data_IF_157725774539
#
_entry.id   IF_157725774539
#
_cell.length_a   1.000
_cell.length_b   1.000
_cell.length_c   1.000
_cell.angle_alpha   90.00
_cell.angle_beta   90.00
_cell.angle_gamma   90.00
#
_symmetry.space_group_name_H-M   'P 1'
#
loop_
_entity.id
_entity.type
_entity.pdbx_description
1 polymer ?
#
# COMPACT_ATOMS: atom_id res chain seq x y z
N UNK A 1 24.85 1.63 -18.07
CA UNK A 1 24.08 2.29 -17.01
C UNK A 1 24.64 3.31 -16.54
N UNK A 2 23.32 4.04 -16.00
CA UNK A 2 23.44 5.58 -15.92
C UNK A 2 22.23 6.11 -16.22
N UNK A 3 20.84 6.05 -15.06
CA UNK A 3 19.92 6.92 -15.08
C UNK A 3 20.37 8.48 -14.95
N UNK A 4 19.95 9.24 -15.87
CA UNK A 4 19.43 10.66 -15.99
C UNK A 4 18.56 11.43 -15.24
N UNK A 5 18.79 11.73 -14.26
CA UNK A 5 17.69 12.74 -13.74
C UNK A 5 17.36 14.30 -14.65
N UNK A 6 16.22 13.88 -15.60
CA UNK A 6 15.71 15.05 -16.00
C UNK A 6 15.49 16.02 -15.54
N UNK A 7 15.21 16.81 -16.33
CA UNK A 7 15.09 18.30 -15.85
C UNK A 7 14.21 18.62 -15.36
N UNK A 8 13.36 18.17 -14.60
CA UNK A 8 12.50 18.33 -13.50
C UNK A 8 12.71 18.81 -11.89
N UNK A 9 12.00 18.97 -11.09
CA UNK A 9 12.45 19.37 -9.70
C UNK A 9 13.04 18.56 -8.82
N UNK A 10 13.43 17.34 -9.27
CA UNK A 10 14.44 16.58 -8.48
C UNK A 10 16.10 17.01 -9.35
N UNK A 11 16.23 17.54 -10.49
CA UNK A 11 17.14 17.92 -10.61
C UNK A 11 17.47 19.83 -9.72
N UNK A 12 16.97 20.58 -9.77
CA UNK A 12 16.48 21.85 -9.00
C UNK A 12 17.09 21.91 -7.41
N UNK A 13 16.44 19.98 -6.93
CA UNK A 13 16.36 19.86 -5.88
C UNK A 13 18.12 19.51 -5.23
N UNK A 14 18.69 19.21 -6.05
CA UNK A 14 20.29 18.56 -5.81
C UNK A 14 21.20 19.57 -5.98
N UNK A 15 21.06 20.61 -6.88
CA UNK A 15 21.69 21.76 -7.08
C UNK A 15 21.47 22.33 -6.04
N UNK A 16 20.56 22.89 -5.21
CA UNK A 16 20.48 23.27 -4.44
C UNK A 16 20.74 22.94 -3.19
N UNK A 17 21.07 21.53 -2.70
CA UNK A 17 21.25 20.87 -1.89
C UNK A 17 23.05 20.39 -1.96
N UNK A 18 23.73 20.83 -3.23
CA UNK A 18 25.03 21.17 -3.43
C UNK A 18 25.46 22.52 -3.02
N UNK A 19 24.65 23.63 -3.02
CA UNK A 19 24.88 24.83 -3.02
C UNK A 19 24.99 25.12 -1.11
N UNK A 20 24.24 23.93 -0.38
CA UNK A 20 24.36 24.08 1.14
C UNK A 20 25.88 23.92 1.49
N UNK A 21 26.10 23.44 0.55
CA UNK A 21 28.37 22.69 0.78
C UNK A 21 29.36 23.19 -0.20
N UNK A 22 29.15 24.47 -1.31
CA UNK A 22 30.07 24.76 -1.63
C UNK A 22 29.35 26.33 -2.04
N UNK A 23 30.28 26.98 -2.57
CA UNK A 23 29.85 28.33 -2.35
C UNK A 23 29.60 28.27 -4.10
N UNK A 24 29.94 27.69 -4.99
CA UNK A 24 29.32 27.40 -6.40
C UNK A 24 29.39 26.27 -6.91
N UNK A 25 28.09 25.99 -7.38
CA UNK A 25 27.92 24.42 -8.46
C UNK A 25 27.61 25.23 -9.46
N UNK A 26 28.21 24.87 -10.85
CA UNK A 26 28.16 25.42 -11.79
C UNK A 26 28.00 23.88 -12.56
N UNK A 27 27.30 23.80 -13.52
CA UNK A 27 26.88 22.32 -14.34
C UNK A 27 27.26 22.50 -15.79
N UNK A 28 28.12 21.83 -16.56
CA UNK A 28 28.35 21.98 -17.79
C UNK A 28 27.82 20.52 -18.21
N UNK A 29 27.37 20.49 -19.83
CA UNK A 29 26.79 19.37 -20.22
C UNK A 29 25.85 19.63 -20.49
N UNK A 30 24.96 18.58 -21.44
CA UNK A 30 23.46 18.47 -21.07
C UNK A 30 23.54 16.64 -21.61
N UNK A 31 21.77 16.81 -21.13
CA UNK A 31 21.36 14.90 -20.79
C UNK A 31 22.50 14.29 -19.79
N UNK A 32 22.97 12.93 -20.44
CA UNK A 32 23.76 12.21 -19.84
C UNK A 32 25.47 12.40 -19.53
N UNK A 33 25.92 13.66 -19.88
CA UNK A 33 26.75 14.07 -19.64
C UNK A 33 27.03 15.02 -19.04
N UNK A 34 26.22 15.63 -18.57
CA UNK A 34 26.21 16.46 -16.92
C UNK A 34 27.42 16.14 -16.00
N UNK A 35 28.37 17.14 -15.80
CA UNK A 35 29.00 17.66 -14.85
C UNK A 35 28.79 18.23 -13.79
N UNK A 36 28.78 17.77 -12.78
CA UNK A 36 28.57 18.92 -11.63
C UNK A 36 30.09 20.01 -11.46
N UNK A 37 30.16 20.92 -11.18
CA UNK A 37 31.84 21.24 -11.14
C UNK A 37 31.44 21.80 -10.09
N UNK A 38 31.73 21.86 -8.66
CA UNK A 38 31.54 22.32 -7.05
C UNK A 38 33.08 23.08 -7.26
N UNK A 39 32.62 24.03 -6.57
CA UNK A 39 33.83 25.34 -6.51
C UNK A 39 33.49 25.79 -5.17
N UNK A 40 34.53 25.72 -4.10
CA UNK A 40 34.80 26.27 -2.95
C UNK A 40 33.95 25.24 -1.92
N UNK A 41 34.27 24.78 -0.93
CA UNK A 41 33.58 24.56 0.23
C UNK A 41 33.51 25.18 0.94
N UNK A 42 32.11 25.36 1.72
CA UNK A 42 31.90 26.59 2.67
C UNK A 42 32.43 25.87 3.52
N UNK A 43 33.12 27.38 4.81
CA UNK A 43 33.66 26.92 6.05
C UNK A 43 32.45 26.57 6.71
N UNK A 44 30.83 26.92 6.64
CA UNK A 44 30.09 26.34 7.52
C UNK A 44 29.06 26.45 6.38
N UNK A 45 28.74 24.77 5.87
CA UNK A 45 27.34 24.25 5.38
C UNK A 45 26.19 25.17 5.59
N UNK A 46 25.18 25.84 4.65
CA UNK A 46 24.35 26.38 5.14
C UNK A 46 22.78 25.85 4.83
N UNK A 47 22.00 25.62 6.42
CA UNK A 47 20.83 24.99 6.29
C UNK A 47 19.83 24.73 5.04
N UNK A 48 19.51 24.50 4.45
CA UNK A 48 18.61 24.44 3.27
C UNK A 48 17.29 24.77 3.67
N UNK A 49 16.88 26.13 3.44
CA UNK A 49 15.67 27.22 3.60
C UNK A 49 14.16 25.95 3.67
N UNK A 50 13.81 25.81 3.98
CA UNK A 50 12.74 24.97 4.09
C UNK A 50 11.50 25.50 3.98
N UNK A 51 11.04 26.24 2.56
CA UNK A 51 9.80 26.96 2.41
C UNK A 51 8.45 26.48 2.71
N UNK A 52 8.36 25.09 3.40
CA UNK A 52 6.90 24.80 3.57
C UNK A 52 6.26 25.21 4.74
N UNK A 53 7.06 26.28 5.53
CA UNK A 53 6.48 26.91 6.65
C UNK A 53 5.49 27.95 5.75
N UNK A 54 3.90 27.61 5.84
CA UNK A 54 3.17 28.79 5.48
C UNK A 54 2.44 27.92 4.35
N UNK A 55 1.61 27.51 4.33
CA UNK A 55 -0.03 26.76 3.37
C UNK A 55 0.06 25.77 4.18
N UNK A 56 -1.02 25.02 4.38
CA UNK A 56 -2.20 24.21 4.94
C UNK A 56 -1.96 23.99 6.01
N UNK A 57 -3.29 23.78 7.02
CA UNK A 57 -3.33 22.70 8.10
C UNK A 57 -2.29 21.85 8.30
N UNK A 58 -0.57 21.31 9.82
CA UNK A 58 0.00 20.63 9.59
C UNK A 58 0.04 19.12 9.45
N UNK A 59 0.23 18.79 8.37
CA UNK A 59 0.48 17.40 8.22
C UNK A 59 0.62 16.76 9.54
N UNK A 60 1.70 17.21 10.25
CA UNK A 60 2.16 17.03 12.01
C UNK A 60 0.71 16.69 12.90
N UNK A 61 -0.27 17.51 12.63
CA UNK A 61 -1.36 17.35 13.57
C UNK A 61 -2.43 15.94 13.58
N UNK A 62 -2.11 15.42 11.67
CA UNK A 62 -2.73 14.50 11.35
C UNK A 62 -1.96 12.98 11.74
N UNK A 63 -0.82 13.20 11.56
CA UNK A 63 0.05 12.23 11.70
C UNK A 63 0.70 12.17 13.41
N UNK A 64 0.38 13.28 14.18
CA UNK A 64 0.36 12.85 15.41
C UNK A 64 -1.14 12.72 15.66
N UNK A 65 -2.52 12.62 15.41
CA UNK A 65 -3.65 11.90 16.13
C UNK A 65 -3.41 10.63 15.94
N UNK A 66 -3.06 9.93 14.43
CA UNK A 66 -2.93 8.91 14.54
C UNK A 66 -1.90 8.09 15.54
N UNK A 67 -0.64 8.66 15.40
CA UNK A 67 0.51 8.28 16.30
C UNK A 67 0.12 8.27 17.69
N UNK A 68 -0.68 9.12 18.51
CA UNK A 68 -1.59 8.83 19.64
C UNK A 68 -2.57 7.70 19.68
N UNK A 69 -3.50 7.45 18.98
CA UNK A 69 -4.19 6.40 18.43
C UNK A 69 -3.27 5.55 18.44
N UNK A 70 -2.70 4.86 17.97
CA UNK A 70 -1.82 3.81 17.68
C UNK A 70 -1.10 3.28 19.48
N UNK A 71 -0.52 4.44 20.19
CA UNK A 71 0.08 4.34 21.35
C UNK A 71 -0.54 3.83 22.54
N UNK A 72 -1.94 4.36 22.31
CA UNK A 72 -3.10 4.20 23.57
C UNK A 72 -3.21 2.81 23.36
N UNK A 73 -3.66 2.31 21.63
CA UNK A 73 -4.13 1.13 21.63
C UNK A 73 -3.07 -0.09 21.96
N UNK A 74 -1.44 0.33 21.65
CA UNK A 74 -0.57 -0.27 22.18
C UNK A 74 -0.43 -0.41 23.66
N UNK A 75 -0.89 -0.01 24.34
CA UNK A 75 -0.76 0.38 25.95
C UNK A 75 -1.94 -0.38 26.30
N UNK A 76 -3.10 -0.25 25.41
CA UNK A 76 -4.13 -1.38 26.28
C UNK A 76 -3.95 -2.69 25.71
N UNK A 77 -3.43 -3.24 24.63
CA UNK A 77 -2.91 -4.30 24.10
C UNK A 77 -1.71 -5.33 25.10
N UNK A 78 -0.90 -4.43 25.52
CA UNK A 78 0.33 -4.71 26.73
C UNK A 78 -0.35 -5.21 27.96
N UNK A 79 -1.55 -4.34 28.81
CA UNK A 79 -2.41 -4.71 29.56
C UNK A 79 -3.44 -5.63 29.47
N UNK A 80 -3.94 -5.80 28.44
CA UNK A 80 -4.48 -7.28 28.38
C UNK A 80 -3.96 -8.40 28.28
N UNK A 81 -2.19 -8.15 27.57
CA UNK A 81 -1.89 -9.23 27.18
C UNK A 81 -1.11 -9.52 28.42
N UNK A 82 -1.53 -9.76 29.62
CA UNK A 82 -0.79 -10.23 31.12
C UNK A 82 0.21 -11.03 30.77
N UNK A 83 1.69 -10.28 31.09
CA UNK A 83 2.51 -10.83 31.69
C UNK A 83 3.98 -11.28 30.25
N UNK A 84 3.74 -10.22 28.88
CA UNK A 84 5.00 -10.62 28.48
C UNK A 84 5.06 -9.34 26.87
N UNK A 85 4.10 -8.12 26.88
CA UNK A 85 3.96 -7.54 25.70
C UNK A 85 3.38 -8.23 24.31
N UNK A 86 3.30 -7.28 23.43
CA UNK A 86 2.89 -8.04 22.08
C UNK A 86 4.06 -9.15 21.45
N UNK A 87 4.59 -10.25 22.02
CA UNK A 87 5.49 -11.29 21.74
C UNK A 87 5.41 -11.11 20.39
N UNK A 88 5.91 -11.46 18.77
CA UNK A 88 5.70 -11.80 18.29
C UNK A 88 4.61 -12.09 17.01
N UNK A 89 4.02 -10.42 17.04
CA UNK A 89 2.95 -9.84 16.45
C UNK A 89 3.67 -9.27 14.90
N UNK A 90 2.73 -9.64 13.98
CA UNK A 90 3.03 -8.58 12.66
C UNK A 90 2.06 -7.38 12.17
N UNK A 91 2.69 -6.60 11.18
CA UNK A 91 1.63 -5.71 11.02
C UNK A 91 0.30 -5.94 10.29
N UNK A 92 0.07 -7.41 10.02
CA UNK A 92 -1.07 -7.58 9.32
C UNK A 92 -2.41 -7.57 10.78
N UNK A 93 -1.62 -8.37 11.58
CA UNK A 93 -2.29 -8.43 13.17
C UNK A 93 -2.10 -7.08 13.89
N UNK A 94 -1.55 -6.23 13.70
CA UNK A 94 -1.35 -5.27 14.43
C UNK A 94 -2.43 -4.00 13.53
N UNK A 95 -3.09 -4.42 12.18
CA UNK A 95 -4.47 -3.81 11.55
C UNK A 95 -5.69 -4.31 11.99
N UNK A 96 -5.50 -5.58 12.34
CA UNK A 96 -6.55 -6.11 13.01
C UNK A 96 -6.86 -5.95 14.17
N UNK A 97 -5.93 -5.39 15.22
CA UNK A 97 -5.80 -5.18 17.00
C UNK A 97 -6.38 -3.50 16.51
N UNK A 98 -5.64 -3.00 15.89
CA UNK A 98 -5.53 -0.92 15.82
C UNK A 98 -6.55 -1.01 14.79
N UNK A 99 -7.60 -1.11 14.13
CA UNK A 99 -8.04 -0.73 13.45
C UNK A 99 -8.55 0.34 13.15
N UNK A 100 -8.31 1.74 12.11
CA UNK A 100 -9.01 2.99 12.19
C UNK A 100 -10.25 2.76 11.49
N UNK A 101 -10.61 1.84 10.75
CA UNK A 101 -11.91 1.66 10.21
C UNK A 101 -12.81 -0.10 10.79
N UNK A 102 -13.52 -0.06 11.71
CA UNK A 102 -14.15 -1.43 11.58
C UNK A 102 -15.69 -1.92 10.75
N UNK A 103 -15.62 -2.69 10.09
CA UNK A 103 -16.84 -3.54 9.79
C UNK A 103 -16.54 -3.36 8.28
N UNK A 104 -15.28 -2.61 7.85
CA UNK A 104 -15.30 -2.15 6.29
C UNK A 104 -16.16 -3.13 5.13
N UNK A 105 -15.85 -4.62 5.45
CA UNK A 105 -16.38 -5.18 3.81
C UNK A 105 -18.01 -5.39 3.91
N UNK A 106 -18.59 -4.63 5.00
CA UNK A 106 -20.27 -5.06 4.63
C UNK A 106 -20.43 -3.65 4.30
N UNK A 107 -20.09 -2.62 4.76
CA UNK A 107 -20.50 -1.23 4.05
C UNK A 107 -20.42 -1.22 2.73
N UNK A 108 -18.91 -1.69 2.41
CA UNK A 108 -18.39 -1.28 0.93
C UNK A 108 -19.37 -1.60 -0.09
N UNK A 109 -19.82 -3.26 0.55
CA UNK A 109 -20.60 -4.51 -0.30
C UNK A 109 -21.73 -3.79 -0.41
N UNK A 110 -22.29 -3.08 0.36
CA UNK A 110 -23.49 -2.96 0.15
C UNK A 110 -23.44 -1.59 -0.13
N UNK A 111 -22.53 -0.50 -0.34
CA UNK A 111 -22.67 0.66 -1.11
C UNK A 111 -22.58 0.17 -2.11
N UNK A 112 -21.33 -0.62 -2.81
CA UNK A 112 -21.50 -0.77 -4.44
C UNK A 112 -22.20 -1.39 -4.93
N UNK A 113 -22.91 -3.07 -4.21
CA UNK A 113 -23.89 -3.39 -4.51
C UNK A 113 -25.19 -2.55 -5.09
N UNK A 114 -25.28 -1.72 -4.35
CA UNK A 114 -26.61 -0.68 -4.69
C UNK A 114 -26.54 0.27 -5.77
N UNK A 115 -25.18 0.61 -5.57
CA UNK A 115 -24.93 1.52 -7.28
C UNK A 115 -24.78 0.60 -8.64
N UNK A 116 -23.96 -0.72 -8.35
CA UNK A 116 -24.08 -1.64 -9.07
C UNK A 116 -24.78 -2.84 -9.63
N UNK A 117 -26.27 -2.73 -9.07
CA UNK A 117 -27.41 -3.71 -9.18
C UNK A 117 -27.78 -3.83 -10.36
N UNK A 118 -27.24 -5.11 -11.04
CA UNK A 118 -27.59 -5.43 -12.20
C UNK A 118 -26.38 -5.36 -13.31
N UNK A 119 -25.44 -4.61 -13.09
CA UNK A 119 -24.30 -3.93 -14.11
C UNK A 119 -22.70 -4.48 -13.68
N UNK A 120 -22.84 -5.35 -12.66
CA UNK A 120 -21.60 -6.38 -12.35
C UNK A 120 -22.02 -7.40 -11.77
N UNK A 121 -20.83 -8.67 -12.36
CA UNK A 121 -21.30 -9.97 -12.38
C UNK A 121 -20.75 -10.36 -10.26
N UNK A 122 -20.96 -11.47 -9.84
CA UNK A 122 -20.27 -11.76 -8.84
C UNK A 122 -18.99 -11.50 -8.75
N UNK A 123 -18.45 -11.99 -9.76
CA UNK A 123 -16.49 -12.33 -9.50
C UNK A 123 -16.06 -10.45 -9.89
N UNK A 124 -16.55 -9.58 -10.91
CA UNK A 124 -16.75 -8.66 -10.90
C UNK A 124 -16.37 -7.90 -9.25
N UNK A 125 -17.79 -8.07 -8.69
CA UNK A 125 -17.97 -7.21 -6.90
C UNK A 125 -16.90 -8.35 -6.11
N UNK A 126 -16.66 -8.92 -6.00
CA UNK A 126 -15.26 -9.65 -5.13
C UNK A 126 -13.83 -9.51 -5.70
N UNK A 127 -13.80 -8.45 -7.16
CA UNK A 127 -12.55 -8.24 -7.38
C UNK A 127 -12.05 -6.97 -6.98
N UNK A 128 -13.53 -6.10 -7.10
CA UNK A 128 -13.64 -4.91 -6.21
C UNK A 128 -12.94 -5.13 -4.63
N UNK A 129 -13.77 -5.67 -3.81
CA UNK A 129 -13.88 -6.04 -2.41
C UNK A 129 -12.17 -6.34 -2.06
N UNK A 130 -11.93 -7.28 -2.62
CA UNK A 130 -10.57 -7.87 -2.84
C UNK A 130 -9.72 -6.34 -2.77
N UNK A 131 -9.88 -5.70 -3.92
CA UNK A 131 -8.66 -4.95 -3.93
C UNK A 131 -8.92 -3.43 -3.13
N UNK A 132 -10.26 -3.66 -2.92
CA UNK A 132 -10.20 -2.29 -1.39
C UNK A 132 -10.07 -2.46 -0.35
N UNK A 133 -10.14 -3.71 0.19
CA UNK A 133 -9.94 -4.43 1.24
C UNK A 133 -8.42 -4.03 1.49
N UNK A 134 -7.54 -4.46 0.46
CA UNK A 134 -5.96 -4.64 0.43
C UNK A 134 -5.57 -2.97 0.57
N UNK A 135 -6.42 -2.61 -0.45
CA UNK A 135 -5.52 -0.74 -0.97
C UNK A 135 -5.68 -0.12 1.00
N UNK A 136 -6.76 -0.45 1.32
CA UNK A 136 -7.38 -0.03 3.07
C UNK A 136 -5.91 -0.64 3.98
N UNK A 137 -6.24 -1.88 3.96
CA UNK A 137 -5.48 -2.33 4.93
C UNK A 137 -3.57 -2.02 4.54
N UNK A 138 -3.41 -1.93 3.34
CA UNK A 138 -1.93 -1.74 2.74
C UNK A 138 -1.58 0.07 3.91
N UNK A 139 -2.52 0.98 3.39
CA UNK A 139 -2.03 2.30 4.26
C UNK A 139 -2.31 1.80 5.45
N UNK A 140 -3.37 1.52 5.94
CA UNK A 140 -3.63 0.77 7.94
C UNK A 140 -2.19 0.61 7.93
N UNK A 141 -1.19 -0.38 7.50
CA UNK A 141 -0.11 -0.43 7.92
C UNK A 141 1.01 0.24 7.82
N UNK A 142 0.84 0.99 6.62
CA UNK A 142 1.68 2.23 6.56
C UNK A 142 1.85 3.61 7.71
N UNK A 143 0.40 3.29 7.93
CA UNK A 143 0.36 4.65 8.70
C UNK A 143 0.73 3.92 10.52
N UNK A 144 0.13 2.81 10.99
CA UNK A 144 1.16 1.82 11.57
C UNK A 144 2.43 2.14 11.88
N UNK A 145 2.96 1.51 10.68
CA UNK A 145 4.01 1.80 10.70
C UNK A 145 4.94 2.89 11.12
N UNK A 146 4.80 4.01 10.81
CA UNK A 146 5.04 5.28 10.94
C UNK A 146 4.64 5.95 11.88
N UNK A 147 3.76 5.42 12.66
CA UNK A 147 3.42 5.93 14.13
C UNK A 147 4.22 5.07 14.56
N UNK A 148 4.59 3.85 15.26
CA UNK A 148 5.57 2.87 15.48
C UNK A 148 7.19 3.65 15.40
N UNK A 149 7.51 4.29 14.41
CA UNK A 149 8.62 4.61 13.89
C UNK A 149 8.78 5.85 15.08
N UNK A 150 7.95 6.92 14.98
CA UNK A 150 7.68 8.10 16.08
C UNK A 150 7.75 7.58 17.59
N UNK A 151 7.15 6.56 17.90
CA UNK A 151 6.68 6.16 19.26
C UNK A 151 8.48 5.38 19.76
N UNK A 152 9.06 4.84 19.01
CA UNK A 152 10.38 4.73 19.13
C UNK A 152 11.45 5.45 19.11
N UNK A 153 11.52 6.75 18.13
CA UNK A 153 11.90 7.55 18.13
C UNK A 153 11.97 8.75 19.68
N UNK A 154 10.58 8.53 19.95
CA UNK A 154 10.41 9.61 21.25
C UNK A 154 10.43 8.78 22.58
N UNK A 155 11.59 7.98 21.97
CA UNK A 155 11.63 6.45 23.29
C UNK A 155 10.23 5.81 24.20
N UNK A 156 8.95 5.94 23.70
CA UNK A 156 7.88 5.11 24.30
C UNK A 156 7.41 4.27 24.09
N UNK A 157 8.30 3.72 22.95
CA UNK A 157 8.75 2.12 23.15
C UNK A 157 9.50 1.56 22.37
N UNK A 158 9.61 0.06 22.81
CA UNK A 158 10.92 -0.45 22.44
C UNK A 158 10.17 -1.90 21.21
N UNK A 159 10.98 -1.45 20.10
CA UNK A 159 10.47 -2.60 19.32
C UNK A 159 11.82 -3.51 18.76
N UNK A 160 11.89 -5.11 19.01
CA UNK A 160 12.80 -5.99 18.34
C UNK A 160 12.15 -6.76 17.48
N UNK A 161 12.60 -6.71 15.99
CA UNK A 161 12.25 -7.61 14.89
C UNK A 161 13.23 -8.69 15.27
N UNK A 162 11.72 -10.29 14.93
CA UNK A 162 12.06 -11.26 15.19
C UNK A 162 12.01 -11.97 14.10
N UNK A 163 12.98 -13.12 13.47
CA UNK A 163 12.34 -14.10 12.38
C UNK A 163 11.49 -15.19 12.62
N UNK A 164 10.52 -15.85 12.34
CA UNK A 164 9.54 -16.28 12.52
C UNK A 164 9.22 -17.44 11.47
N UNK A 165 9.58 -19.34 11.51
CA UNK A 165 9.39 -20.12 10.71
C UNK A 165 7.63 -20.66 11.44
N UNK A 166 7.08 -20.78 10.00
CA UNK A 166 6.02 -22.20 10.87
C UNK A 166 6.35 -23.34 9.96
N UNK A 167 6.53 -24.57 11.43
CA UNK A 167 7.13 -25.78 10.71
C UNK A 167 6.32 -26.39 9.82
N UNK A 168 6.65 -27.19 8.88
CA UNK A 168 6.02 -27.82 7.83
C UNK A 168 4.82 -28.75 8.68
N UNK A 169 5.65 -30.04 9.11
CA UNK A 169 5.38 -31.08 10.26
C UNK A 169 4.13 -30.89 11.35
N UNK A 170 4.77 -29.74 11.95
CA UNK A 170 3.53 -29.31 13.58
C UNK A 170 2.80 -28.22 12.88
N UNK A 171 2.74 -27.25 12.18
CA UNK A 171 2.25 -25.94 11.78
C UNK A 171 2.97 -25.11 13.15
N UNK A 172 3.53 -25.27 13.85
CA UNK A 172 4.09 -24.66 14.86
C UNK A 172 5.39 -23.56 14.83
N UNK A 173 4.87 -22.08 15.06
CA UNK A 173 5.76 -20.94 15.03
C UNK A 173 7.04 -20.73 15.73
N UNK A 174 8.42 -21.39 15.17
CA UNK A 174 9.41 -21.23 15.81
C UNK A 174 10.16 -20.10 15.45
N UNK A 175 11.06 -19.45 16.54
CA UNK A 175 11.90 -18.25 16.32
C UNK A 175 12.95 -18.88 15.62
N UNK A 176 13.77 -18.10 14.56
CA UNK A 176 14.96 -18.69 13.69
C UNK A 176 16.25 -17.41 13.56
N UNK A 177 17.09 -17.86 13.41
CA UNK A 177 17.96 -16.67 13.50
C UNK A 177 18.29 -16.12 12.42
N UNK A 178 18.76 -15.04 12.24
CA UNK A 178 19.10 -13.70 11.13
C UNK A 178 19.89 -14.46 10.27
N UNK A 179 20.94 -15.10 10.55
CA UNK A 179 21.84 -16.20 9.57
C UNK A 179 20.90 -17.16 9.04
N UNK A 180 20.38 -18.00 9.07
CA UNK A 180 19.19 -19.02 8.68
C UNK A 180 18.70 -18.47 7.32
N UNK A 181 17.88 -17.11 7.86
CA UNK A 181 17.15 -16.67 7.05
C UNK A 181 18.00 -15.79 5.80
N UNK A 182 18.97 -15.53 5.96
CA UNK A 182 20.01 -15.43 5.27
C UNK A 182 20.40 -16.23 4.05
N UNK A 183 20.80 -17.28 4.76
CA UNK A 183 21.01 -18.85 3.79
C UNK A 183 19.75 -19.08 2.86
N UNK A 184 18.26 -18.92 3.76
CA UNK A 184 17.34 -18.72 2.77
C UNK A 184 17.26 -18.13 1.97
N UNK A 185 17.19 -16.87 2.14
CA UNK A 185 16.77 -15.43 1.04
C UNK A 185 17.99 -15.99 0.00
N UNK A 186 18.90 -16.56 0.19
CA UNK A 186 20.10 -16.24 -0.79
C UNK A 186 19.66 -17.71 -1.59
N UNK A 187 19.74 -18.74 -1.32
CA UNK A 187 18.83 -19.84 -2.00
C UNK A 187 17.65 -19.64 -2.95
N UNK A 188 16.73 -19.05 -2.00
CA UNK A 188 15.26 -18.14 -3.02
C UNK A 188 15.92 -17.79 -4.19
N UNK A 189 16.89 -16.65 -4.22
CA UNK A 189 17.66 -15.80 -4.69
C UNK A 189 18.23 -16.56 -5.81
N UNK A 190 18.58 -17.53 -5.88
CA UNK A 190 19.45 -18.94 -6.40
C UNK A 190 18.54 -19.32 -7.33
N UNK A 191 17.63 -19.85 -6.57
CA UNK A 191 16.05 -20.35 -7.63
C UNK A 191 15.47 -19.45 -8.62
N UNK A 192 15.53 -18.63 -8.27
CA UNK A 192 14.64 -16.89 -9.01
C UNK A 192 15.49 -16.94 -10.23
N UNK A 193 16.80 -16.58 -10.09
CA UNK A 193 17.91 -16.88 -11.29
C UNK A 193 17.76 -18.30 -12.50
N UNK A 194 17.46 -19.16 -11.47
CA UNK A 194 17.63 -20.78 -12.69
C UNK A 194 16.33 -20.71 -13.26
N UNK A 195 14.92 -20.17 -12.45
CA UNK A 195 13.89 -20.04 -12.88
C UNK A 195 13.77 -18.76 -14.34
N UNK A 196 14.47 -17.90 -14.16
CA UNK A 196 14.21 -16.39 -14.76
C UNK A 196 13.45 -15.69 -14.30
N UNK A 197 13.06 -15.78 -12.70
CA UNK A 197 12.29 -14.42 -11.88
C UNK A 197 13.25 -13.46 -11.55
N UNK A 198 12.54 -12.50 -12.09
CA UNK A 198 13.03 -11.37 -10.73
C UNK A 198 12.92 -11.37 -9.15
N UNK A 199 13.98 -11.47 -8.29
CA UNK A 199 13.79 -11.85 -7.07
C UNK A 199 13.00 -10.95 -6.57
N UNK A 200 13.11 -9.32 -6.91
CA UNK A 200 12.36 -7.91 -5.99
C UNK A 200 10.97 -8.44 -7.00
N UNK A 201 11.05 -8.87 -8.17
CA UNK A 201 9.20 -9.11 -8.31
C UNK A 201 8.73 -10.35 -7.79
N UNK A 202 9.08 -11.07 -7.45
CA UNK A 202 8.90 -12.21 -6.45
C UNK A 202 8.92 -11.88 -5.16
N UNK A 203 9.30 -11.00 -4.23
CA UNK A 203 9.22 -10.28 -2.81
C UNK A 203 8.15 -9.34 -2.70
N UNK A 204 7.60 -8.35 -4.64
CA UNK A 204 6.12 -8.17 -4.30
C UNK A 204 5.33 -8.48 -4.34
N UNK A 205 5.66 -9.75 -5.22
CA UNK A 205 4.53 -10.56 -5.47
C UNK A 205 3.28 -11.00 -4.27
N UNK A 206 3.97 -11.11 -3.22
CA UNK A 206 2.91 -11.57 -1.82
C UNK A 206 1.70 -10.19 -1.57
N UNK A 207 2.28 -8.96 -2.09
CA UNK A 207 1.51 -7.70 -2.22
C UNK A 207 0.41 -7.75 -3.08
N UNK A 208 0.59 -8.30 -4.05
CA UNK A 208 -0.84 -8.29 -4.97
C UNK A 208 -1.75 -9.15 -5.43
N UNK A 209 -3.37 -8.95 -6.02
CA UNK A 209 -3.83 -10.23 -5.82
C UNK A 209 -3.82 -10.66 -6.70
N UNK A 210 -3.59 -10.15 -8.52
CA UNK A 210 -3.44 -10.44 -9.39
C UNK A 210 -1.83 -10.77 -9.70
N UNK A 211 -1.03 -11.79 -10.05
CA UNK A 211 -0.07 -12.17 -10.12
C UNK A 211 0.18 -13.69 -11.54
N UNK A 212 1.09 -13.07 -12.08
CA UNK A 212 0.64 -14.14 -13.61
C UNK A 212 1.22 -15.65 -12.89
N UNK A 213 0.93 -16.79 -13.93
CA UNK A 213 1.28 -17.69 -13.80
C UNK A 213 2.17 -18.46 -13.17
N UNK A 214 3.16 -17.95 -14.12
CA UNK A 214 4.68 -18.15 -13.97
C UNK A 214 5.02 -17.42 -12.73
N UNK A 215 4.83 -16.47 -12.37
CA UNK A 215 4.47 -16.66 -10.59
C UNK A 215 4.16 -16.76 -9.68
N UNK A 216 2.55 -17.75 -9.52
CA UNK A 216 2.32 -18.76 -9.02
C UNK A 216 3.02 -19.94 -9.11
N UNK A 217 3.37 -20.14 -10.08
CA UNK A 217 4.25 -21.75 -10.56
C UNK A 217 6.11 -21.42 -9.21
N UNK A 218 6.32 -20.28 -9.49
CA UNK A 218 7.19 -20.16 -8.82
C UNK A 218 7.57 -20.07 -7.36
N UNK A 219 6.05 -19.49 -6.83
CA UNK A 219 5.51 -19.35 -5.33
C UNK A 219 5.89 -20.68 -5.07
N UNK A 220 4.63 -21.72 -5.90
CA UNK A 220 4.70 -23.21 -5.30
C UNK A 220 6.01 -23.41 -5.58
N UNK A 221 6.90 -23.71 -6.47
CA UNK A 221 8.49 -24.20 -6.29
C UNK A 221 9.06 -23.36 -5.59
N UNK A 222 9.12 -22.14 -4.73
CA UNK A 222 10.10 -21.81 -2.91
C UNK A 222 9.09 -22.28 -2.18
N UNK A 223 7.99 -22.95 -2.22
CA UNK A 223 6.98 -23.50 -1.29
C UNK A 223 7.49 -24.52 -0.98
N UNK A 224 7.76 -25.41 -1.92
CA UNK A 224 8.38 -26.88 -1.80
C UNK A 224 9.44 -26.72 -1.27
N UNK A 225 10.38 -26.10 -1.40
CA UNK A 225 11.96 -25.61 -1.42
C UNK A 225 12.30 -25.89 0.16
N UNK A 226 11.65 -24.41 0.71
CA UNK A 226 11.41 -24.52 1.99
C UNK A 226 11.55 -25.55 2.76
N UNK A 227 9.80 -26.52 2.43
CA UNK A 227 9.01 -27.73 2.85
C UNK A 227 10.60 -29.04 3.10
N UNK A 228 11.19 -29.27 1.35
CA UNK A 228 12.56 -30.17 1.36
C UNK A 228 13.31 -29.84 2.74
N UNK A 229 14.22 -28.56 1.98
CA UNK A 229 15.56 -28.57 2.41
C UNK A 229 15.28 -27.57 3.94
N UNK A 230 14.34 -26.83 4.13
CA UNK A 230 14.40 -26.19 5.45
C UNK A 230 13.16 -26.68 6.85
N UNK A 231 12.19 -27.60 6.22
CA UNK A 231 11.16 -28.04 6.95
C UNK A 231 10.35 -26.90 7.49
N UNK A 232 10.19 -25.85 6.56
CA UNK A 232 9.12 -24.67 6.83
C UNK A 232 7.63 -24.40 5.58
N UNK A 233 7.04 -24.22 6.37
CA UNK A 233 6.06 -23.79 5.03
C UNK A 233 6.28 -22.17 4.86
N UNK A 234 7.08 -21.52 5.51
CA UNK A 234 6.87 -20.35 5.38
C UNK A 234 7.71 -19.47 6.30
N UNK A 235 8.58 -18.37 6.03
CA UNK A 235 9.16 -17.68 6.94
C UNK A 235 8.71 -15.98 7.09
N UNK A 236 8.39 -15.31 8.36
CA UNK A 236 8.33 -13.95 7.94
C UNK A 236 8.78 -13.20 9.23
N UNK A 237 8.68 -11.87 9.28
CA UNK A 237 9.00 -11.08 9.78
C UNK A 237 7.92 -10.31 11.02
N UNK A 238 8.68 -10.84 12.23
CA UNK A 238 7.52 -10.61 13.27
C UNK A 238 7.90 -9.36 14.31
N UNK A 239 7.46 -8.75 14.86
CA UNK A 239 7.41 -7.38 16.07
C UNK A 239 7.31 -8.23 17.50
N UNK A 240 8.49 -7.71 18.50
CA UNK A 240 8.38 -7.56 19.74
C UNK A 240 7.79 -6.45 20.14
N UNK A 241 6.93 -5.81 20.40
CA UNK A 241 6.92 -4.51 20.94
C UNK A 241 6.46 -4.24 22.57
N UNK A 242 7.03 -3.63 22.98
CA UNK A 242 6.88 -3.19 24.66
C UNK A 242 7.25 -2.04 24.82
N UNK A 243 6.26 -1.26 25.65
CA UNK A 243 5.50 0.07 25.87
C UNK A 243 6.83 0.10 27.04
N UNK A 244 7.26 1.62 27.15
CA UNK A 244 8.17 2.16 27.74
C UNK A 244 7.17 2.95 28.42
N UNK A 245 6.58 3.78 28.36
CA UNK A 245 5.60 5.11 28.53
C UNK A 245 4.65 4.73 28.41
N UNK A 246 3.80 4.50 29.22
CA UNK A 246 2.21 4.70 29.15
C UNK A 246 1.51 5.85 29.35
N UNK A 247 2.08 7.07 28.90
CA UNK A 247 2.00 8.26 29.42
C UNK A 247 1.49 8.98 27.66
N UNK A 248 0.02 9.34 27.84
CA UNK A 248 -0.88 9.53 26.36
C UNK A 248 -0.49 11.31 26.74
N UNK A 249 0.41 11.82 25.62
CA UNK A 249 -0.37 13.32 25.30
C UNK A 249 -1.15 13.47 25.10
N UNK A 250 -2.01 13.11 24.39
CA UNK A 250 -3.75 13.45 24.09
C UNK A 250 -4.18 12.28 24.02
N UNK A 251 -5.08 12.45 24.75
CA UNK A 251 -6.09 11.03 24.43
C UNK A 251 -7.01 11.18 23.49
N UNK A 252 -6.61 10.24 21.92
CA UNK A 252 -7.50 10.08 20.70
C UNK A 252 -8.14 8.80 20.88
N UNK A 253 -9.73 9.43 20.76
CA UNK A 253 -10.37 8.26 20.51
C UNK A 253 -10.34 7.71 18.80
N UNK A 254 -11.01 6.58 18.76
CA UNK A 254 -11.52 6.26 17.47
C UNK A 254 -12.33 6.86 16.57
N UNK A 255 -12.84 7.97 16.56
CA UNK A 255 -13.78 8.01 15.46
C UNK A 255 -12.34 9.54 14.82
N UNK A 256 -11.94 10.03 15.78
CA UNK A 256 -11.02 10.79 15.31
C UNK A 256 -9.65 10.29 14.25
N UNK A 257 -9.30 9.41 15.14
CA UNK A 257 -7.97 8.50 14.05
C UNK A 257 -9.25 7.95 12.60
N UNK A 258 -10.36 7.40 12.79
CA UNK A 258 -10.84 7.00 11.86
C UNK A 258 -11.11 7.92 11.07
N UNK A 259 -11.55 9.45 11.23
CA UNK A 259 -11.65 10.79 10.64
C UNK A 259 -10.51 10.86 9.72
N UNK A 260 -9.19 10.92 10.74
CA UNK A 260 -7.72 11.51 9.89
C UNK A 260 -7.56 10.03 9.02
N UNK A 261 -7.56 9.14 9.59
CA UNK A 261 -7.24 7.94 8.42
C UNK A 261 -8.22 7.90 6.78
N UNK A 262 -9.37 8.03 7.16
CA UNK A 262 -10.26 8.19 5.83
C UNK A 262 -10.13 9.80 5.15
N UNK A 263 -9.72 10.82 5.57
CA UNK A 263 -9.15 11.93 5.40
C UNK A 263 -7.71 11.92 4.43
N UNK A 264 -6.82 11.34 4.54
CA UNK A 264 -5.51 10.84 4.10
C UNK A 264 -5.78 10.11 3.16
N UNK A 265 -6.90 9.04 3.27
CA UNK A 265 -7.13 8.71 1.82
C UNK A 265 -7.89 9.02 0.70
N UNK A 266 -9.03 9.66 1.25
CA UNK A 266 -9.74 10.65 0.23
C UNK A 266 -8.29 11.62 -0.31
N UNK A 267 -7.67 11.76 0.38
CA UNK A 267 -6.95 13.30 -0.59
C UNK A 267 -5.99 12.68 -1.35
N UNK A 268 -5.23 11.50 -0.94
CA UNK A 268 -4.42 10.61 -1.52
C UNK A 268 -5.60 10.14 -3.08
N UNK A 269 -6.82 9.84 -2.81
CA UNK A 269 -7.37 9.16 -4.11
C UNK A 269 -7.77 10.18 -5.01
N UNK A 270 -8.21 11.14 -4.31
CA UNK A 270 -9.20 12.29 -5.26
C UNK A 270 -7.34 13.07 -6.13
N UNK A 271 -6.42 13.38 -5.48
CA UNK A 271 -5.54 13.69 -6.24
C UNK A 271 -4.89 12.96 -7.39
N UNK A 272 -4.80 11.70 -7.28
CA UNK A 272 -4.78 10.54 -8.38
C UNK A 272 -5.70 10.75 -9.30
N UNK A 273 -7.32 10.75 -8.85
CA UNK A 273 -8.28 10.44 -9.77
C UNK A 273 -8.09 11.87 -10.63
N UNK A 274 -7.63 12.86 -10.28
CA UNK A 274 -7.35 14.37 -10.80
C UNK A 274 -6.37 14.35 -11.85
N UNK A 275 -5.53 13.35 -11.64
CA UNK A 275 -4.23 13.91 -12.34
C UNK A 275 -4.03 13.67 -13.54
N UNK A 276 -3.15 14.47 -14.40
CA UNK A 276 -3.32 13.70 -15.88
C UNK A 276 -3.29 12.35 -16.51
N UNK A 277 -2.01 11.79 -15.47
CA UNK A 277 -1.96 10.31 -16.00
C UNK A 277 -2.87 9.04 -15.61
N UNK A 278 -3.58 9.65 -14.61
CA UNK A 278 -4.80 8.61 -14.48
C UNK A 278 -6.13 8.81 -15.45
N UNK A 279 -6.06 10.21 -15.43
CA UNK A 279 -7.36 10.86 -16.93
C UNK A 279 -6.82 9.90 -18.14
N UNK A 280 -5.38 9.59 -18.77
CA UNK A 280 -4.86 9.55 -19.62
C UNK A 280 -4.84 7.87 -19.83
N UNK A 281 -4.77 7.11 -18.46
CA UNK A 281 -4.41 6.05 -18.48
C UNK A 281 -5.31 4.82 -19.12
N UNK A 282 -5.20 4.54 -19.83
CA UNK A 282 -5.74 3.39 -20.52
C UNK A 282 -6.29 2.06 -19.57
N UNK A 283 -4.95 2.08 -18.52
CA UNK A 283 -5.79 0.87 -17.34
C UNK A 283 -6.66 1.08 -16.67
N UNK A 284 -8.42 0.30 -17.19
CA UNK A 284 -9.74 0.76 -16.92
C UNK A 284 -9.46 0.04 -15.45
N UNK A 285 -9.09 -1.03 -15.51
CA UNK A 285 -9.42 -1.51 -13.84
C UNK A 285 -8.84 -0.80 -12.37
N UNK A 286 -7.71 -0.28 -12.86
CA UNK A 286 -7.21 0.68 -11.74
C UNK A 286 -8.09 2.11 -12.02
N UNK A 287 -8.12 2.23 -12.67
CA UNK A 287 -9.33 3.56 -12.99
C UNK A 287 -11.08 3.22 -12.10
N UNK A 288 -11.33 1.98 -12.37
CA UNK A 288 -12.76 1.77 -12.08
C UNK A 288 -12.15 1.22 -10.14
N UNK A 289 -11.18 0.96 -9.79
CA UNK A 289 -11.15 0.71 -8.32
C UNK A 289 -10.94 2.05 -7.65
N UNK A 290 -10.29 3.17 -8.11
CA UNK A 290 -9.86 4.29 -7.57
C UNK A 290 -11.04 4.95 -7.14
N UNK A 291 -12.44 4.60 -7.95
CA UNK A 291 -13.74 5.38 -8.16
C UNK A 291 -14.57 4.56 -6.93
N UNK A 292 -14.79 3.27 -6.66
CA UNK A 292 -14.77 2.55 -5.74
C UNK A 292 -14.69 2.73 -4.28
N UNK A 293 -13.01 3.22 -4.33
CA UNK A 293 -12.41 3.42 -2.87
C UNK A 293 -13.55 5.12 -2.48
N UNK A 294 -13.72 5.93 -3.80
CA UNK A 294 -13.73 7.18 -3.07
C UNK A 294 -15.73 6.91 -2.81
N UNK A 295 -16.25 5.72 -3.59
CA UNK A 295 -17.52 5.73 -3.02
C UNK A 295 -17.73 5.18 -2.04
N UNK A 296 -16.67 4.12 -1.44
CA UNK A 296 -16.22 4.25 -0.11
C UNK A 296 -16.61 4.91 1.15
N UNK A 297 -15.45 6.12 0.34
CA UNK A 297 -15.12 7.23 0.98
C UNK A 297 -16.40 7.77 1.82
N UNK A 298 -16.90 8.21 0.55
CA UNK A 298 -18.13 8.90 0.63
C UNK A 298 -19.71 8.23 1.65
N UNK A 299 -19.30 7.18 1.82
CA UNK A 299 -20.77 6.16 2.49
C UNK A 299 -19.95 6.25 4.64
N UNK A 300 -18.43 6.37 4.37
CA UNK A 300 -17.83 6.23 5.57
C UNK A 300 -17.52 7.84 6.26
N UNK A 301 -17.20 8.97 5.36
CA UNK A 301 -17.09 10.42 5.90
C UNK A 301 -18.29 10.96 5.48
N UNK A 302 -19.08 10.85 6.62
CA UNK A 302 -20.28 11.65 6.97
C UNK A 302 -19.96 12.69 8.22
N UNK A 303 -20.72 14.03 7.54
CA UNK A 303 -19.56 15.44 8.54
C UNK A 303 -18.64 15.79 8.00
N UNK A 304 -18.41 16.25 6.78
CA UNK A 304 -17.14 16.93 6.07
C UNK A 304 -17.86 18.20 5.81
N UNK A 305 -18.14 19.10 6.33
CA UNK A 305 -18.47 20.47 6.38
C UNK A 305 -17.44 21.20 5.19
N UNK A 306 -17.52 20.38 3.97
CA UNK A 306 -16.32 21.01 2.83
C UNK A 306 -17.23 20.73 1.49
N UNK A 307 -17.77 21.53 1.02
CA UNK A 307 -18.89 21.76 -0.31
C UNK A 307 -17.93 21.72 -1.08
N UNK A 308 -17.18 21.35 -1.60
CA UNK A 308 -15.56 21.61 -2.54
C UNK A 308 -15.89 19.36 -2.82
N UNK A 309 -15.74 19.03 -1.69
CA UNK A 309 -15.45 17.70 -2.01
C UNK A 309 -17.12 16.78 -2.44
N UNK A 310 -18.22 17.70 -1.75
CA UNK A 310 -19.05 17.12 -1.96
C UNK A 310 -19.87 16.82 -3.60
N UNK A 311 -19.34 18.28 -4.52
CA UNK A 311 -19.90 17.55 -5.82
C UNK A 311 -18.82 17.17 -6.60
N UNK A 312 -17.82 16.64 -6.30
CA UNK A 312 -17.21 15.96 -6.75
C UNK A 312 -17.26 14.66 -6.60
N UNK A 313 -17.74 14.19 -5.39
CA UNK A 313 -18.21 12.72 -4.55
C UNK A 313 -19.83 12.86 -5.53
N UNK A 314 -20.38 13.38 -5.54
CA UNK A 314 -21.99 12.90 -6.32
C UNK A 314 -21.59 13.65 -8.04
N UNK A 315 -20.56 13.38 -8.33
CA UNK A 315 -20.28 12.83 -9.84
C UNK A 315 -19.85 11.55 -10.01
N UNK A 316 -19.25 10.70 -8.79
CA UNK A 316 -18.60 9.57 -9.03
C UNK A 316 -19.40 8.61 -9.63
N UNK A 317 -20.77 8.37 -9.33
CA UNK A 317 -21.44 7.18 -9.65
C UNK A 317 -21.43 7.18 -11.36
N UNK A 318 -21.81 8.28 -12.17
CA UNK A 318 -21.54 8.57 -13.56
C UNK A 318 -20.63 8.09 -13.89
N UNK A 319 -19.24 8.59 -13.14
CA UNK A 319 -18.33 7.94 -13.99
C UNK A 319 -17.36 6.57 -13.81
N UNK A 320 -18.19 6.14 -12.96
CA UNK A 320 -18.26 4.45 -12.69
C UNK A 320 -19.00 3.79 -14.05
N UNK A 321 -20.66 4.33 -13.94
CA UNK A 321 -21.48 4.04 -14.92
C UNK A 321 -20.58 3.96 -16.34
N UNK A 322 -20.22 4.88 -17.06
CA UNK A 322 -19.39 4.94 -17.79
C UNK A 322 -18.27 4.25 -18.16
N UNK A 323 -17.29 4.32 -17.01
CA UNK A 323 -16.09 2.81 -16.88
C UNK A 323 -17.06 1.77 -17.43
N UNK A 324 -18.02 1.08 -17.13
CA UNK A 324 -18.08 -0.45 -16.74
C UNK A 324 -19.07 -0.35 -18.24
N UNK A 325 -20.11 0.76 -18.89
CA UNK A 325 -20.06 0.54 -19.98
C UNK A 325 -18.85 0.45 -21.28
N UNK A 326 -18.09 0.65 -20.82
CA UNK A 326 -16.85 0.61 -21.92
C UNK A 326 -15.84 -0.60 -21.33
N UNK A 327 -16.22 -1.65 -19.93
CA UNK A 327 -16.09 -2.69 -20.66
C UNK A 327 -16.49 -3.93 -21.32
N UNK A 328 -18.42 -3.43 -21.55
CA UNK A 328 -19.21 -4.30 -22.05
C UNK A 328 -18.44 -3.71 -23.74
N UNK A 329 -17.68 -4.05 -24.49
CA UNK A 329 -17.35 -4.30 -25.37
C UNK A 329 -18.86 -5.10 -26.54
N UNK A 330 -19.53 -4.33 -27.46
CA UNK A 330 -20.75 -4.90 -27.90
C UNK A 330 -20.62 -6.54 -28.05
N UNK A 331 -21.27 -7.40 -27.86
CA UNK A 331 -20.86 -8.63 -28.36
C UNK A 331 -21.17 -8.55 -29.55
N UNK A 332 -20.58 -9.32 -30.68
CA UNK A 332 -20.18 -9.08 -31.83
C UNK A 332 -21.76 -9.53 -32.11
N UNK A 333 -22.31 -8.66 -33.09
CA UNK A 333 -24.01 -9.05 -33.37
C UNK A 333 -23.60 -10.01 -34.89
N UNK A 334 -24.16 -11.28 -33.64
CA UNK A 334 -23.87 -12.29 -34.19
C UNK A 334 -23.49 -12.62 -35.93
N UNK A 335 -22.55 -13.28 -36.39
CA UNK A 335 -22.51 -13.72 -37.92
C UNK A 335 -23.96 -14.32 -37.90
N UNK A 336 -24.29 -13.71 -39.37
CA UNK A 336 -25.95 -14.26 -39.13
C UNK A 336 -25.85 -15.63 -39.61
N UNK A 337 -26.19 -16.97 -39.01
CA UNK A 337 -26.32 -18.21 -39.40
C UNK A 337 -27.55 -18.05 -40.96
N UNK A 338 -26.42 -18.19 -42.24
CA UNK A 338 -26.98 -18.11 -43.16
C UNK A 338 -27.01 -19.64 -43.30
N UNK A 339 -28.36 -20.33 -43.93
CA UNK A 339 -28.66 -21.48 -43.61
C UNK A 339 -27.52 -22.12 -44.68
N UNK A 340 -27.65 -23.59 -44.20
CA UNK A 340 -27.64 -24.62 -45.35
C UNK A 340 -28.75 -26.09 -44.56
N UNK A 341 -29.72 -26.09 -45.08
CA UNK A 341 -30.31 -27.41 -45.41
C UNK A 341 -29.38 -28.58 -45.48
N UNK A 342 -29.61 -29.37 -45.05
CA UNK A 342 -30.70 -31.02 -45.59
C UNK A 342 -30.17 -31.92 -44.62
N UNK A 343 -31.15 -32.93 -44.43
CA UNK A 343 -31.45 -34.39 -44.54
C UNK A 343 -30.90 -35.11 -43.78
N UNK A 344 -32.49 -36.00 -43.38
CA UNK A 344 -31.92 -37.39 -42.87
C UNK A 344 -31.51 -37.93 -41.59
N UNK A 345 -33.05 -38.12 -41.39
CA UNK A 345 -33.50 -39.02 -40.30
C UNK A 345 -33.80 -40.44 -40.61
N UNK A 346 -32.53 -41.01 -40.60
CA UNK A 346 -33.10 -42.99 -41.13
C UNK A 346 -33.00 -43.48 -39.54
N UNK A 347 -33.85 -43.97 -38.94
CA UNK A 347 -34.14 -45.17 -37.89
C UNK A 347 -33.76 -44.39 -36.38
#
# INVERSE_FOLDING_TARGET
MGGCLKKDGTYKKLVKKLECHFERVDVEGKGKNKVYVLIDPKSQPTAMDDKRKGREMPRKTEDKILTNYVHRMLIVLELIGKEGGLQSTTYNTLVVKIPFVRNQIKTLHDGVAKVFDGHLSDEKLKSVWSYTNWYLTDRAKKDIRLAIKHLVADKKIKVKTKWMASEYKSSKKVMIQQKKVDEINEAIRQLAIDHNINYTSYQRSFAFPSVSQSMRDFQSIVKSYLRVNFGYNYIYEALEIKVLDSTLEENVDYQDAKWVFLHKIYNLVADKVKSDKYLKAQNKGEKFHYLCILLFLRDNLFEVDNHALKEEIECIPYRLLEIISSFEEPKPKGFGRKNSSSNNSVI
#
